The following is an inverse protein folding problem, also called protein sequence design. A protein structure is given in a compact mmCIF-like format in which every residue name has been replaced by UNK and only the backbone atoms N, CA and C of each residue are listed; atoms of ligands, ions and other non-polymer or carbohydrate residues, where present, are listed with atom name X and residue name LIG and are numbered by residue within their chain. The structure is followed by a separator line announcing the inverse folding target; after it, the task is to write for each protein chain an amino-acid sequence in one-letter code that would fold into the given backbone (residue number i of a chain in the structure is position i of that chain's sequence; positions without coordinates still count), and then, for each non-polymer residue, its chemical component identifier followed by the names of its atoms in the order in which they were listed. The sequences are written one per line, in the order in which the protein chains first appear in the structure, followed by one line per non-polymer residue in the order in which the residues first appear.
data_IF_347437379748
#
_entry.id   IF_347437379748
#
_cell.length_a   1.000
_cell.length_b   1.000
_cell.length_c   1.000
_cell.angle_alpha   90.00
_cell.angle_beta   90.00
_cell.angle_gamma   90.00
#
_symmetry.space_group_name_H-M   'P 1'
#
loop_
_entity.id
_entity.type
_entity.pdbx_description
1 polymer ?
#
# COMPACT_ATOMS: atom_id res chain seq x y z
N UNK A 1 16.03 15.29 0.29
CA UNK A 1 17.18 14.55 0.36
C UNK A 1 16.86 13.11 0.02
N UNK A 2 17.33 12.11 -0.77
CA UNK A 2 17.63 10.92 -1.24
C UNK A 2 17.24 9.95 0.06
N UNK A 3 15.60 9.08 -0.16
CA UNK A 3 15.37 8.10 0.91
C UNK A 3 15.09 6.88 -0.30
N UNK A 4 15.33 5.84 1.09
CA UNK A 4 15.04 4.29 1.04
C UNK A 4 13.78 4.30 1.10
N UNK A 5 12.75 3.54 0.61
CA UNK A 5 11.58 2.82 1.50
C UNK A 5 11.93 1.24 1.57
N UNK A 6 11.73 1.34 3.31
CA UNK A 6 11.64 -0.74 3.37
C UNK A 6 10.18 -1.40 3.53
N UNK A 7 9.46 -0.83 3.32
CA UNK A 7 7.89 -1.06 3.63
C UNK A 7 7.59 -0.28 4.52
N UNK A 8 7.76 -0.58 5.69
CA UNK A 8 7.28 0.04 7.09
C UNK A 8 8.39 1.05 7.46
N UNK A 9 9.92 0.95 7.23
CA UNK A 9 11.11 2.06 7.19
C UNK A 9 11.22 3.10 6.03
N UNK A 10 11.44 4.02 6.71
CA UNK A 10 11.85 5.20 5.50
C UNK A 10 13.55 5.55 6.04
N UNK A 11 14.82 5.15 5.43
CA UNK A 11 16.08 5.76 5.74
C UNK A 11 16.19 6.86 4.72
N UNK A 12 16.77 8.21 4.94
CA UNK A 12 17.15 9.00 4.66
C UNK A 12 18.27 9.61 4.88
N UNK A 13 18.94 10.06 3.32
CA UNK A 13 20.72 10.37 3.50
C UNK A 13 20.65 11.71 3.41
N UNK A 14 21.25 12.29 4.18
CA UNK A 14 21.82 14.04 3.84
C UNK A 14 23.04 13.57 3.87
N UNK A 15 23.20 14.20 2.20
CA UNK A 15 25.02 13.82 1.57
C UNK A 15 25.27 15.44 1.80
N UNK A 16 25.13 16.73 2.68
CA UNK A 16 26.00 17.54 3.00
C UNK A 16 26.33 17.57 4.70
N UNK A 17 25.82 16.44 5.36
CA UNK A 17 26.18 16.50 6.81
C UNK A 17 26.80 15.19 6.51
N UNK A 18 26.93 14.00 6.00
CA UNK A 18 26.99 13.07 5.92
C UNK A 18 26.40 11.89 6.95
N UNK A 19 25.10 12.33 7.10
CA UNK A 19 24.65 11.78 8.50
C UNK A 19 22.98 10.99 7.77
N UNK A 20 22.58 9.71 8.54
CA UNK A 20 21.37 9.39 7.99
C UNK A 20 20.23 9.29 8.93
N UNK A 21 19.27 9.09 8.76
CA UNK A 21 18.09 9.69 9.59
C UNK A 21 16.76 8.41 9.61
N UNK A 22 16.14 7.74 10.00
CA UNK A 22 15.26 6.42 9.96
C UNK A 22 13.94 7.08 10.47
N UNK A 23 12.93 7.05 9.89
CA UNK A 23 11.71 6.46 10.45
C UNK A 23 11.19 5.01 10.66
N UNK A 24 10.40 4.59 11.14
CA UNK A 24 9.59 3.34 11.63
C UNK A 24 8.13 3.60 11.57
N UNK A 25 7.04 3.35 10.49
CA UNK A 25 5.98 3.96 10.75
C UNK A 25 4.98 2.17 10.89
N UNK A 26 4.51 2.34 12.29
CA UNK A 26 3.68 0.85 12.88
C UNK A 26 2.00 1.23 12.69
N UNK A 27 1.59 0.85 11.58
CA UNK A 27 0.10 0.77 11.58
C UNK A 27 -0.81 0.15 12.39
N UNK A 28 -1.60 0.81 13.32
CA UNK A 28 -2.33 -0.14 13.91
C UNK A 28 -3.88 -0.60 12.90
N UNK A 29 -4.53 -1.62 13.46
CA UNK A 29 -6.06 -2.13 12.46
C UNK A 29 -6.97 -1.30 12.75
N UNK A 30 -7.01 0.29 13.67
CA UNK A 30 -7.45 1.54 13.71
C UNK A 30 -7.50 2.29 12.21
N UNK A 31 -6.45 2.09 11.54
CA UNK A 31 -5.66 3.04 10.81
C UNK A 31 -4.58 3.88 11.16
N UNK A 32 -4.52 4.46 12.31
CA UNK A 32 -3.79 4.63 13.17
C UNK A 32 -2.11 4.62 12.96
N UNK A 33 -1.47 5.47 12.85
CA UNK A 33 0.00 5.28 12.56
C UNK A 33 0.99 5.80 13.49
N UNK A 34 1.50 4.94 14.31
CA UNK A 34 2.76 5.90 14.92
C UNK A 34 4.22 5.49 14.56
N UNK A 35 4.45 6.72 13.78
CA UNK A 35 5.85 6.74 13.52
C UNK A 35 6.79 7.36 14.61
N UNK A 36 8.47 6.44 14.73
CA UNK A 36 9.01 6.59 15.68
C UNK A 36 10.28 6.76 15.21
N UNK A 37 11.27 8.31 15.08
CA UNK A 37 12.40 7.97 14.20
C UNK A 37 13.32 7.91 15.15
N UNK A 38 15.12 7.58 14.17
CA UNK A 38 15.89 6.94 14.90
C UNK A 38 16.54 8.14 15.98
N UNK A 39 16.22 9.64 15.93
CA UNK A 39 16.65 10.18 17.28
C UNK A 39 14.81 10.25 18.32
N UNK A 40 14.50 9.29 18.19
CA UNK A 40 13.80 9.15 19.27
C UNK A 40 12.52 10.01 19.56
N UNK A 41 12.07 11.01 18.52
CA UNK A 41 10.88 11.68 18.48
C UNK A 41 9.79 10.00 18.13
N UNK A 42 8.61 10.18 18.56
CA UNK A 42 7.12 10.15 18.84
C UNK A 42 6.16 10.54 17.61
N UNK A 43 5.21 10.33 17.19
CA UNK A 43 4.16 10.78 16.43
C UNK A 43 3.19 9.54 16.08
N UNK A 44 1.89 10.36 16.36
CA UNK A 44 0.25 10.01 16.08
C UNK A 44 0.06 10.65 15.10
N UNK A 45 -0.27 9.22 13.98
CA UNK A 45 -0.83 10.25 12.41
C UNK A 45 -2.00 9.12 12.70
N UNK A 46 -3.07 10.38 12.51
CA UNK A 46 -4.43 9.51 11.73
C UNK A 46 -5.02 10.22 10.86
N UNK A 47 -5.40 9.06 9.91
CA UNK A 47 -5.78 9.06 8.47
C UNK A 47 -6.80 8.89 7.92
N UNK A 48 -7.45 9.95 7.05
CA UNK A 48 -9.25 9.99 6.56
C UNK A 48 -9.35 8.93 6.20
N UNK A 49 -10.51 8.80 5.21
CA UNK A 49 -11.53 7.57 4.94
C UNK A 49 -10.07 6.72 3.88
N UNK A 50 -9.58 7.54 3.10
CA UNK A 50 -8.94 7.24 1.83
C UNK A 50 -7.37 6.56 2.19
N UNK A 51 -7.22 6.52 3.80
CA UNK A 51 -6.16 6.10 4.37
C UNK A 51 -5.12 7.26 4.25
N UNK A 52 -5.11 8.29 3.60
CA UNK A 52 -3.93 9.30 4.05
C UNK A 52 -4.10 10.36 5.20
N UNK A 53 -3.01 10.46 6.20
CA UNK A 53 -2.53 10.73 7.54
C UNK A 53 -2.75 12.38 7.10
N UNK A 54 -3.89 12.70 7.93
CA UNK A 54 -4.52 14.35 7.89
C UNK A 54 -4.14 15.21 9.05
N UNK A 55 -3.94 14.19 9.95
CA UNK A 55 -3.71 14.94 11.66
C UNK A 55 -2.55 13.95 12.19
N UNK A 56 -1.24 14.77 12.70
CA UNK A 56 -0.14 14.00 13.64
C UNK A 56 0.03 15.19 15.05
N UNK A 57 0.04 14.01 16.20
CA UNK A 57 -0.10 14.56 17.25
C UNK A 57 1.27 13.96 17.83
N UNK A 58 1.99 15.41 18.45
CA UNK A 58 3.12 15.03 18.85
C UNK A 58 3.13 13.74 20.47
N UNK A 59 4.03 12.87 20.38
CA UNK A 59 3.62 11.85 21.42
C UNK A 59 4.55 12.64 22.89
N UNK A 60 5.17 13.78 22.36
CA UNK A 60 5.93 14.33 24.07
C UNK A 60 5.58 16.01 24.22
N UNK A 61 4.98 16.59 23.25
CA UNK A 61 4.37 17.90 23.61
C UNK A 61 3.11 18.20 23.51
N UNK A 62 2.32 17.28 22.70
CA UNK A 62 0.71 17.02 22.63
C UNK A 62 0.24 17.73 21.57
N UNK A 63 1.25 18.40 20.31
CA UNK A 63 1.32 19.74 19.74
C UNK A 63 -0.04 18.67 18.44
N UNK A 64 -0.79 19.72 18.09
CA UNK A 64 -1.23 19.12 16.80
C UNK A 64 -1.55 19.17 15.44
N UNK A 65 -0.67 18.84 14.84
CA UNK A 65 -0.50 18.91 13.59
C UNK A 65 -1.24 18.89 12.16
N UNK A 66 -2.07 19.80 11.29
CA UNK A 66 -3.16 19.11 10.38
C UNK A 66 -2.58 19.52 9.27
N UNK A 67 -2.94 18.87 8.25
CA UNK A 67 -2.69 18.94 6.63
C UNK A 67 -3.98 18.69 6.04
N UNK A 68 -4.18 19.25 4.98
CA UNK A 68 -5.69 18.57 4.21
C UNK A 68 -5.08 18.61 2.90
N UNK A 69 -5.92 17.69 2.09
CA UNK A 69 -5.90 17.21 0.68
C UNK A 69 -7.18 17.63 0.03
N UNK A 70 -7.40 17.40 -1.30
CA UNK A 70 -8.37 17.78 -2.20
C UNK A 70 -8.55 15.73 -2.04
N UNK A 71 -9.96 15.25 -3.20
CA UNK A 71 -10.18 13.81 -2.86
C UNK A 71 -8.56 13.06 -4.23
N UNK A 72 -8.37 13.88 -5.19
CA UNK A 72 -6.95 13.23 -6.16
C UNK A 72 -5.42 12.90 -5.14
N UNK A 73 -5.58 13.77 -4.19
CA UNK A 73 -4.39 14.07 -3.12
C UNK A 73 -3.77 15.22 -3.70
N UNK A 74 -4.28 16.09 -4.21
CA UNK A 74 -3.20 17.90 -4.21
C UNK A 74 -3.49 18.19 -2.69
N UNK A 75 -2.57 19.14 -2.22
CA UNK A 75 -2.52 19.25 -0.95
C UNK A 75 -3.32 20.41 -0.78
N UNK A 76 -4.12 20.88 -0.08
CA UNK A 76 -4.77 22.40 0.41
C UNK A 76 -4.94 23.25 1.24
N UNK A 77 -4.19 24.30 1.27
CA UNK A 77 -4.20 24.80 2.15
C UNK A 77 -2.81 25.30 2.48
N UNK A 78 -2.78 26.10 3.47
CA UNK A 78 -1.19 26.15 4.08
C UNK A 78 -0.64 24.92 4.50
N UNK A 79 0.30 24.52 3.69
CA UNK A 79 1.06 23.14 4.29
C UNK A 79 1.25 23.36 5.51
N UNK A 80 1.62 22.72 6.38
CA UNK A 80 2.44 23.15 7.86
C UNK A 80 4.12 22.99 7.63
N UNK A 81 5.13 23.69 8.04
CA UNK A 81 6.21 23.47 8.38
C UNK A 81 7.06 22.12 8.33
N UNK A 82 6.49 21.55 8.95
CA UNK A 82 7.17 19.74 9.58
C UNK A 82 5.53 19.40 9.89
N UNK A 83 5.81 18.06 9.36
CA UNK A 83 4.62 17.55 9.62
C UNK A 83 4.33 16.44 10.96
N UNK A 84 5.56 15.79 10.73
CA UNK A 84 6.05 14.47 12.06
C UNK A 84 7.78 14.65 11.97
N UNK A 85 8.42 14.28 10.93
CA UNK A 85 9.70 14.28 10.65
C UNK A 85 10.03 15.53 9.76
N UNK A 86 11.80 15.75 9.26
CA UNK A 86 11.60 16.86 7.92
C UNK A 86 11.74 16.25 6.94
N UNK A 87 12.24 15.02 7.26
CA UNK A 87 12.77 13.81 6.08
C UNK A 87 11.35 12.87 6.02
N UNK A 88 10.33 13.03 6.69
CA UNK A 88 8.99 12.87 6.26
C UNK A 88 8.42 12.57 4.99
N UNK A 89 8.24 11.44 4.21
CA UNK A 89 8.08 11.57 2.58
C UNK A 89 6.44 11.10 2.27
N UNK A 90 5.87 10.56 3.25
CA UNK A 90 4.76 9.73 2.33
C UNK A 90 3.28 11.05 2.80
N UNK A 91 3.06 10.81 1.27
CA UNK A 91 1.61 11.94 1.14
C UNK A 91 0.40 11.18 1.06
N UNK A 92 -0.16 11.61 -0.15
CA UNK A 92 -1.23 10.54 -0.80
C UNK A 92 -1.47 9.27 -0.61
N UNK A 93 -2.32 8.68 0.32
CA UNK A 93 -2.87 7.26 0.79
C UNK A 93 -2.02 6.61 1.89
N UNK A 94 -0.85 7.41 2.34
CA UNK A 94 0.38 7.60 3.11
C UNK A 94 1.16 6.68 2.23
N UNK A 95 1.23 6.53 0.81
CA UNK A 95 2.96 6.60 0.06
C UNK A 95 3.83 7.26 0.04
N UNK A 96 5.16 7.03 -0.23
CA UNK A 96 6.23 7.96 -0.96
C UNK A 96 5.99 8.77 -1.64
N UNK A 97 5.89 9.65 -1.55
CA UNK A 97 5.93 11.09 -2.34
C UNK A 97 7.02 11.34 -2.97
N UNK A 98 7.54 11.84 -3.93
CA UNK A 98 8.62 12.47 -4.86
C UNK A 98 8.78 14.18 -4.08
N UNK A 99 9.29 14.99 -3.22
CA UNK A 99 9.36 15.93 -2.87
C UNK A 99 9.59 16.96 -3.97
N UNK A 100 10.88 16.39 -5.27
CA UNK A 100 11.43 17.27 -6.59
C UNK A 100 9.97 16.81 -7.60
N UNK A 101 9.50 15.74 -8.23
CA UNK A 101 8.42 15.93 -8.98
C UNK A 101 7.12 15.88 -8.55
N UNK A 102 6.41 15.86 -7.01
CA UNK A 102 5.39 15.83 -6.47
C UNK A 102 4.47 14.28 -7.03
N UNK A 103 5.30 13.72 -7.49
CA UNK A 103 4.41 12.42 -7.92
C UNK A 103 4.49 11.37 -6.88
N UNK A 104 2.88 10.71 -6.34
CA UNK A 104 3.22 9.50 -5.50
C UNK A 104 2.83 8.55 -6.21
N UNK A 105 4.19 7.32 -5.34
CA UNK A 105 4.30 6.07 -5.69
C UNK A 105 3.06 5.44 -5.37
N UNK A 106 2.42 4.81 -5.84
CA UNK A 106 1.19 4.14 -5.60
C UNK A 106 1.53 2.52 -5.95
N UNK A 107 2.08 1.99 -5.28
CA UNK A 107 1.74 0.47 -5.41
C UNK A 107 2.96 -0.28 -6.61
N UNK A 108 2.48 -0.47 -7.91
CA UNK A 108 3.09 -0.44 -8.74
C UNK A 108 2.84 0.75 -10.08
N UNK A 109 2.37 1.69 -9.92
CA UNK A 109 2.11 2.96 -10.84
C UNK A 109 3.01 4.68 -9.68
N UNK A 110 3.50 4.91 -10.78
CA UNK A 110 3.87 6.63 -10.09
C UNK A 110 2.08 7.17 -11.02
N UNK A 111 1.46 8.02 -9.54
CA UNK A 111 0.75 8.72 -9.91
C UNK A 111 1.08 10.33 -9.60
N UNK A 112 0.41 10.93 -10.54
CA UNK A 112 -0.05 12.34 -10.35
C UNK A 112 -1.10 13.06 -9.99
N UNK A 113 -1.32 13.91 -8.77
CA UNK A 113 -2.25 13.99 -8.16
C UNK A 113 -2.61 15.27 -9.01
N UNK A 114 -1.93 16.39 -10.00
CA UNK A 114 -2.30 17.27 -10.32
C UNK A 114 -3.16 16.99 -11.49
N UNK A 115 -2.45 16.16 -12.26
CA UNK A 115 -3.36 14.98 -13.43
C UNK A 115 -4.81 14.54 -12.76
N UNK A 116 -4.22 13.95 -11.73
CA UNK A 116 -5.49 12.90 -11.11
C UNK A 116 -5.21 11.45 -11.77
N UNK A 117 -4.30 11.47 -12.20
CA UNK A 117 -4.30 9.79 -13.05
C UNK A 117 -2.73 9.26 -12.85
N UNK A 118 -2.56 8.44 -13.37
CA UNK A 118 -1.39 7.32 -13.34
C UNK A 118 -0.41 8.00 -14.73
N UNK A 119 1.06 7.96 -14.23
CA UNK A 119 1.95 7.96 -15.75
C UNK A 119 2.12 6.78 -16.35
N UNK A 120 1.32 5.49 -15.60
CA UNK A 120 1.99 4.22 -16.89
C UNK A 120 0.35 3.62 -17.09
N UNK A 121 0.08 2.84 -18.07
CA UNK A 121 -1.29 2.38 -18.51
C UNK A 121 -1.25 1.00 -17.39
N UNK A 122 -2.86 0.53 -16.82
CA UNK A 122 -2.93 -0.22 -15.93
C UNK A 122 -2.28 -1.45 -16.59
N UNK A 123 -1.56 -2.72 -15.56
CA UNK A 123 -1.13 -3.60 -16.05
C UNK A 123 -2.59 -4.95 -16.30
N UNK A 124 -3.69 -4.12 -15.47
CA UNK A 124 -4.62 -5.25 -15.30
C UNK A 124 -6.04 -4.16 -16.31
N UNK A 125 -5.02 -3.79 -17.26
CA UNK A 125 -6.24 -3.03 -17.84
C UNK A 125 -7.30 -4.19 -18.44
N UNK A 126 -8.75 -3.85 -18.36
CA UNK A 126 -10.24 -4.21 -18.82
C UNK A 126 -10.51 -3.64 -19.93
N UNK A 127 -10.62 -4.05 -21.41
CA UNK A 127 -10.69 -3.38 -22.43
C UNK A 127 -12.45 -3.01 -22.53
N UNK A 128 -12.85 -4.04 -21.48
CA UNK A 128 -14.72 -3.72 -21.68
C UNK A 128 -14.87 -3.08 -20.36
N UNK A 129 -13.73 -2.87 -19.33
CA UNK A 129 -14.93 -2.02 -18.41
C UNK A 129 -14.52 -0.28 -18.07
N UNK A 130 -15.93 0.45 -18.74
CA UNK A 130 -16.03 1.80 -18.59
C UNK A 130 -15.35 2.60 -17.46
N UNK A 131 -15.19 2.21 -16.10
CA UNK A 131 -14.68 2.72 -15.39
C UNK A 131 -12.80 2.71 -15.16
N UNK A 132 -12.19 2.18 -16.83
CA UNK A 132 -10.85 1.28 -16.45
C UNK A 132 -10.35 1.86 -17.89
N UNK A 133 -11.39 2.58 -19.15
CA UNK A 133 -11.22 3.16 -20.44
C UNK A 133 -10.07 4.39 -19.84
N UNK A 134 -9.15 4.06 -20.85
CA UNK A 134 -7.94 4.93 -21.09
C UNK A 134 -6.98 4.15 -20.66
N UNK A 135 -7.11 3.64 -19.30
CA UNK A 135 -5.88 2.86 -18.41
C UNK A 135 -4.77 3.27 -17.88
N UNK A 136 -5.47 4.84 -17.17
CA UNK A 136 -4.81 5.73 -16.11
C UNK A 136 -5.34 6.45 -15.15
N UNK A 137 -6.65 5.98 -15.51
CA UNK A 137 -7.84 6.65 -14.22
C UNK A 137 -7.44 6.10 -12.79
N UNK A 138 -7.34 7.14 -12.12
CA UNK A 138 -7.30 6.87 -10.75
C UNK A 138 -8.67 6.64 -10.11
N UNK A 139 -9.45 5.58 -9.67
CA UNK A 139 -10.27 5.62 -8.40
C UNK A 139 -11.89 5.51 -9.52
N UNK A 140 -11.58 5.18 -11.51
CA UNK A 140 -12.46 5.24 -12.01
C UNK A 140 -13.25 6.23 -12.17
N UNK A 141 -12.20 7.73 -12.27
CA UNK A 141 -12.54 8.80 -12.28
C UNK A 141 -13.64 9.78 -10.91
N UNK A 142 -13.70 8.61 -9.88
CA UNK A 142 -14.80 8.94 -8.48
C UNK A 142 -14.01 8.67 -7.29
N UNK A 143 -13.22 9.69 -7.16
CA UNK A 143 -11.72 9.63 -5.98
C UNK A 143 -12.80 10.01 -4.22
N UNK A 144 -13.90 10.18 -4.66
CA UNK A 144 -14.89 11.10 -3.66
C UNK A 144 -15.38 9.58 -2.55
N UNK A 145 -15.74 8.39 -3.51
CA UNK A 145 -16.22 7.07 -3.13
C UNK A 145 -15.36 6.25 -3.72
N UNK A 146 -14.28 6.18 -4.51
CA UNK A 146 -13.62 4.78 -4.69
C UNK A 146 -12.06 5.43 -4.32
N UNK A 147 -11.09 4.32 -4.21
CA UNK A 147 -9.54 4.45 -3.97
C UNK A 147 -9.08 3.23 -4.91
N UNK A 148 -8.00 3.73 -5.11
CA UNK A 148 -6.92 2.82 -6.08
C UNK A 148 -5.79 2.74 -5.46
N UNK A 149 -5.77 2.29 -3.60
CA UNK A 149 -4.52 1.96 -2.94
C UNK A 149 -3.35 1.67 -4.03
N UNK A 150 -3.65 0.59 -4.14
CA UNK A 150 -2.13 -0.33 -5.10
C UNK A 150 -2.45 0.04 -6.61
N UNK A 151 -2.67 0.52 -7.09
CA UNK A 151 -2.59 1.27 -8.43
C UNK A 151 -2.85 0.45 -9.31
N UNK A 152 -3.95 -0.51 -9.00
CA UNK A 152 -4.39 -1.84 -10.03
C UNK A 152 -5.81 -1.96 -10.11
N UNK A 153 -6.01 -1.57 -9.29
CA UNK A 153 -7.50 -1.66 -9.16
C UNK A 153 -8.45 -0.78 -8.12
N UNK A 154 -9.69 -0.08 -8.56
CA UNK A 154 -10.76 0.45 -7.70
C UNK A 154 -11.25 -0.90 -6.85
N UNK A 155 -10.96 -0.13 -5.41
CA UNK A 155 -11.50 -0.33 -3.92
C UNK A 155 -12.78 0.33 -3.51
N UNK A 156 -13.43 -0.31 -3.20
CA UNK A 156 -14.63 0.60 -2.62
C UNK A 156 -13.98 1.21 -1.08
N UNK A 157 -14.60 2.39 -0.90
CA UNK A 157 -14.03 3.30 0.50
C UNK A 157 -14.83 2.61 1.62
N UNK A 158 -14.90 1.82 1.88
CA UNK A 158 -15.53 0.89 3.01
C UNK A 158 -14.60 0.94 4.27
N UNK A 159 -14.66 2.34 5.00
CA UNK A 159 -14.07 3.01 6.05
C UNK A 159 -13.74 1.89 7.19
N UNK A 160 -12.31 1.75 7.01
CA UNK A 160 -11.61 1.10 7.75
C UNK A 160 -10.25 0.64 7.33
N UNK A 161 -9.41 1.63 6.74
CA UNK A 161 -8.07 1.82 7.11
C UNK A 161 -7.25 0.70 5.49
N UNK A 162 -7.60 1.77 4.26
CA UNK A 162 -6.16 1.36 3.68
C UNK A 162 -5.85 -0.05 2.93
N UNK A 163 -6.66 -1.00 2.99
CA UNK A 163 -6.80 -2.10 2.85
C UNK A 163 -7.22 -2.75 1.64
N UNK A 164 -6.44 -3.04 0.45
CA UNK A 164 -7.82 -4.03 -0.77
C UNK A 164 -8.45 -4.99 0.00
N UNK A 165 -9.72 -4.18 -0.93
CA UNK A 165 -10.35 -4.97 -0.49
C UNK A 165 -10.24 -6.74 -0.54
N UNK A 166 -10.93 -7.97 0.11
CA UNK A 166 -10.53 -9.08 -0.19
C UNK A 166 -10.38 -9.48 -2.03
N UNK A 167 -11.45 -8.53 -2.54
CA UNK A 167 -11.66 -8.72 -4.26
C UNK A 167 -10.35 -8.34 -4.55
N UNK A 168 -9.45 -7.56 -4.30
CA UNK A 168 -8.44 -6.94 -4.73
C UNK A 168 -7.27 -7.79 -5.12
N UNK A 169 -7.14 -8.30 -3.57
CA UNK A 169 -6.37 -9.52 -3.19
C UNK A 169 -6.26 -10.63 -3.79
N UNK A 170 -7.63 -11.37 -4.22
CA UNK A 170 -7.82 -12.16 -5.18
C UNK A 170 -7.70 -12.08 -6.91
N UNK A 171 -7.83 -11.16 -7.49
CA UNK A 171 -7.77 -10.58 -8.26
C UNK A 171 -5.74 -10.78 -8.76
N UNK A 172 -5.21 -10.21 -7.60
CA UNK A 172 -4.10 -10.56 -7.83
C UNK A 172 -3.53 -11.26 -7.73
N UNK A 173 -4.19 -12.45 -6.72
CA UNK A 173 -3.66 -14.13 -6.88
C UNK A 173 -4.15 -14.45 -8.37
N UNK A 174 -4.95 -14.29 -8.86
CA UNK A 174 -5.63 -14.45 -10.46
C UNK A 174 -4.83 -14.31 -11.36
N UNK A 175 -4.05 -12.65 -11.38
CA UNK A 175 -2.92 -12.80 -12.50
C UNK A 175 -1.55 -13.25 -12.61
N UNK A 176 -1.34 -13.73 -11.40
CA UNK A 176 0.20 -14.58 -10.96
C UNK A 176 -0.32 -15.97 -11.11
N UNK A 177 -1.55 -16.76 -11.22
CA UNK A 177 -1.95 -17.75 -11.53
C UNK A 177 -1.91 -17.58 -12.73
N UNK A 178 -2.97 -16.66 -13.85
CA UNK A 178 -3.19 -17.16 -15.08
C UNK A 178 -1.97 -16.26 -15.97
N UNK A 179 -0.91 -15.84 -15.73
CA UNK A 179 -0.04 -14.78 -16.21
C UNK A 179 -0.42 -13.54 -16.67
N UNK A 180 -1.50 -12.93 -16.22
CA UNK A 180 -2.21 -11.88 -16.62
C UNK A 180 -1.21 -10.63 -16.56
N UNK A 181 -0.57 -10.34 -17.83
CA UNK A 181 0.43 -9.18 -17.74
C UNK A 181 1.70 -9.54 -16.81
N UNK A 182 2.02 -10.73 -16.41
CA UNK A 182 3.51 -11.06 -16.00
C UNK A 182 3.62 -12.52 -16.15
N UNK A 183 5.04 -13.66 -16.23
CA UNK A 183 4.30 -14.43 -16.35
C UNK A 183 4.04 -15.53 -14.88
N UNK A 184 3.69 -16.62 -15.53
CA UNK A 184 2.78 -17.50 -14.44
C UNK A 184 4.04 -17.98 -13.21
N UNK A 185 3.37 -17.18 -11.78
CA UNK A 185 4.19 -17.34 -10.66
C UNK A 185 2.97 -17.63 -9.49
N UNK A 186 3.33 -19.09 -9.29
CA UNK A 186 2.61 -19.53 -8.55
C UNK A 186 2.88 -19.27 -7.00
N UNK A 187 3.80 -19.28 -6.81
CA UNK A 187 4.46 -18.36 -5.38
C UNK A 187 3.41 -17.24 -5.18
N UNK A 188 3.56 -16.16 -6.33
CA UNK A 188 3.14 -14.74 -5.94
C UNK A 188 1.32 -15.18 -5.44
N UNK A 189 1.00 -15.99 -6.40
CA UNK A 189 -0.51 -16.59 -6.21
C UNK A 189 -1.26 -16.95 -4.88
N UNK A 190 -0.27 -18.01 -4.55
CA UNK A 190 -0.57 -18.44 -2.98
C UNK A 190 -0.34 -17.04 -1.76
N UNK A 191 1.26 -16.84 -2.15
CA UNK A 191 1.25 -15.49 -1.47
C UNK A 191 -0.19 -14.76 -1.13
N UNK A 192 -0.77 -14.60 -2.20
CA UNK A 192 -1.58 -13.35 -2.39
C UNK A 192 -2.74 -13.77 -1.95
N UNK A 193 -3.54 -14.91 -2.07
CA UNK A 193 -4.55 -16.15 -1.53
C UNK A 193 -4.22 -15.97 -0.30
N UNK A 194 -3.56 -16.39 0.50
CA UNK A 194 -3.28 -16.71 2.16
C UNK A 194 -3.25 -15.22 2.60
N UNK A 195 -3.11 -13.73 2.09
CA UNK A 195 -3.08 -12.23 2.56
C UNK A 195 -4.10 -12.16 3.00
N UNK A 196 -5.96 -12.47 2.97
CA UNK A 196 -6.92 -11.92 3.84
C UNK A 196 -7.32 -12.58 4.94
N UNK A 197 -6.17 -14.05 5.46
CA UNK A 197 -6.04 -14.08 6.62
C UNK A 197 -5.93 -13.35 8.06
N UNK A 198 -5.12 -12.83 7.55
CA UNK A 198 -5.28 -11.34 8.47
C UNK A 198 -6.19 -11.01 8.91
N UNK A 199 -7.20 -10.72 8.22
CA UNK A 199 -8.24 -10.14 8.50
C UNK A 199 -9.56 -11.07 8.59
N UNK A 200 -9.18 -12.38 9.50
CA UNK A 200 -10.31 -13.23 9.27
C UNK A 200 -11.40 -13.78 8.04
N UNK A 201 -10.74 -13.83 6.64
CA UNK A 201 -11.03 -14.20 5.41
C UNK A 201 -10.55 -15.38 5.30
N UNK A 202 -11.29 -16.46 5.22
CA UNK A 202 -10.88 -17.31 4.59
C UNK A 202 -10.91 -17.63 3.35
N UNK A 203 -11.79 -17.03 2.47
CA UNK A 203 -12.10 -17.25 0.76
C UNK A 203 -10.97 -17.66 0.19
N UNK A 204 -10.14 -17.47 0.59
CA UNK A 204 -8.38 -17.59 -0.69
C UNK A 204 -8.05 -19.16 -0.56
N UNK A 205 -8.25 -19.51 1.03
CA UNK A 205 -7.83 -20.77 0.92
C UNK A 205 -8.28 -22.16 -0.02
N UNK A 206 -9.93 -21.82 -0.38
CA UNK A 206 -10.04 -22.86 -0.87
C UNK A 206 -9.28 -23.60 -2.29
N UNK A 207 -9.18 -22.23 -3.49
CA UNK A 207 -8.32 -22.00 -4.28
C UNK A 207 -6.78 -21.89 -3.86
N UNK A 208 -6.16 -21.93 -2.90
CA UNK A 208 -4.95 -22.03 -2.24
C UNK A 208 -4.71 -23.66 -2.18
N UNK A 209 -5.31 -24.54 -1.87
CA UNK A 209 -5.31 -25.47 -1.89
C UNK A 209 -5.63 -26.81 -3.33
N UNK A 210 -6.11 -25.71 -4.23
CA UNK A 210 -6.36 -26.06 -5.78
C UNK A 210 -4.47 -25.94 -6.11
N UNK A 211 -4.34 -24.81 -6.08
CA UNK A 211 -2.69 -24.65 -6.76
C UNK A 211 -1.87 -25.20 -5.76
N UNK A 212 -1.54 -25.32 -4.59
CA UNK A 212 -0.55 -26.20 -3.87
C UNK A 212 -0.35 -27.56 -4.48
N UNK A 213 -1.39 -28.60 -5.00
CA UNK A 213 -1.19 -29.52 -5.88
C UNK A 213 -0.34 -29.92 -7.32
N UNK A 214 -0.18 -28.40 -8.07
CA UNK A 214 0.82 -28.00 -8.92
C UNK A 214 2.11 -27.92 -8.42
N UNK A 215 2.52 -27.31 -7.07
CA UNK A 215 3.57 -26.37 -6.45
C UNK A 215 5.19 -27.07 -5.72
N UNK A 216 6.08 -27.11 -5.56
CA UNK A 216 7.10 -28.07 -4.73
C UNK A 216 6.31 -27.25 -3.66
N UNK A 217 7.35 -27.98 -2.58
CA UNK A 217 7.39 -27.75 -1.05
C UNK A 217 7.69 -26.57 -0.73
N UNK A 218 8.63 -26.28 -1.20
CA UNK A 218 9.78 -24.99 -1.19
C UNK A 218 8.97 -23.81 -1.65
N UNK A 219 8.78 -24.38 -2.82
CA UNK A 219 7.34 -22.89 -3.50
C UNK A 219 6.32 -22.56 -2.61
N UNK A 220 5.76 -23.59 -1.67
CA UNK A 220 4.56 -23.67 -0.80
C UNK A 220 5.12 -22.77 0.65
N UNK A 221 6.25 -22.99 1.09
CA UNK A 221 6.75 -22.33 1.89
C UNK A 221 7.39 -20.91 1.65
N UNK A 222 7.85 -20.59 0.66
CA UNK A 222 8.25 -19.21 0.36
C UNK A 222 6.99 -18.46 0.10
N UNK A 223 6.00 -18.97 -0.34
CA UNK A 223 4.36 -18.37 -0.53
C UNK A 223 3.83 -17.93 1.29
N UNK A 224 4.05 -19.13 1.97
CA UNK A 224 3.78 -18.87 3.52
C UNK A 224 4.61 -17.36 3.81
N UNK A 225 5.65 -17.18 3.98
CA UNK A 225 6.61 -16.61 4.06
C UNK A 225 6.47 -15.14 3.79
N UNK A 226 6.58 -15.39 2.32
CA UNK A 226 5.90 -13.76 1.69
C UNK A 226 4.79 -13.06 2.47
N UNK A 227 3.61 -14.13 2.65
CA UNK A 227 2.14 -13.89 3.02
C UNK A 227 2.38 -13.51 4.64
N UNK A 228 3.17 -14.03 5.28
CA UNK A 228 3.60 -13.95 6.94
C UNK A 228 2.67 -14.93 7.82
N UNK A 229 2.12 -15.73 6.63
CA UNK A 229 1.10 -17.17 7.42
C UNK A 229 1.68 -18.20 6.91
N UNK A 230 3.42 -18.70 7.58
CA UNK A 230 4.26 -19.75 7.61
C UNK A 230 2.95 -21.24 8.06
N UNK A 231 2.23 -21.11 8.87
CA UNK A 231 1.38 -22.43 9.86
C UNK A 231 0.76 -22.51 8.87
N UNK A 232 -0.34 -21.91 8.25
CA UNK A 232 -0.90 -21.91 7.17
C UNK A 232 -0.82 -22.87 5.87
N UNK A 233 0.58 -22.23 5.31
CA UNK A 233 1.15 -23.01 4.56
C UNK A 233 1.68 -24.15 4.79
N UNK A 234 2.48 -24.64 6.41
CA UNK A 234 2.29 -26.04 6.75
C UNK A 234 1.26 -26.92 6.70
N UNK A 235 0.35 -26.18 6.71
CA UNK A 235 -0.97 -27.00 6.50
C UNK A 235 -1.67 -27.26 5.37
N UNK A 236 -0.94 -26.41 4.57
CA UNK A 236 -1.46 -26.62 2.90
C UNK A 236 -0.53 -27.90 2.53
N UNK A 237 0.81 -27.54 3.38
CA UNK A 237 1.51 -29.19 2.53
C UNK A 237 0.85 -30.31 3.28
N UNK A 238 0.41 -30.12 4.61
CA UNK A 238 -0.26 -31.50 5.19
C UNK A 238 -1.21 -31.90 3.99
N UNK A 239 -2.48 -31.24 3.74
CA UNK A 239 -3.47 -31.55 3.24
C UNK A 239 -3.63 -32.02 1.49
N UNK A 240 -2.25 -31.82 0.78
CA UNK A 240 -1.78 -32.29 -0.40
C UNK A 240 -1.56 -33.84 -0.48
#
# INVERSE_FOLDING_TARGET
MPSVFGGAEQITLNVSAKTWTGLRNITGPDGTTVTRSSTGSVSYQIANGQGTAVTAVDASTLVVTRRSYDPFGNPRGTKPGSWVAADENHGFLGQPTDPVTGLDLLGARDYDPVLGRFLSPDPVFEAGDPNQMGGYTYAGDNPASGSDPNGLMLAPMDGGGGGCDAKCVFVAARRYRDGVGTAVDLVQAVRWLLTPLDRGNGDGIHDAIELVGSMTVEQICEAGQLSGHSDEAELLIRRR
#
